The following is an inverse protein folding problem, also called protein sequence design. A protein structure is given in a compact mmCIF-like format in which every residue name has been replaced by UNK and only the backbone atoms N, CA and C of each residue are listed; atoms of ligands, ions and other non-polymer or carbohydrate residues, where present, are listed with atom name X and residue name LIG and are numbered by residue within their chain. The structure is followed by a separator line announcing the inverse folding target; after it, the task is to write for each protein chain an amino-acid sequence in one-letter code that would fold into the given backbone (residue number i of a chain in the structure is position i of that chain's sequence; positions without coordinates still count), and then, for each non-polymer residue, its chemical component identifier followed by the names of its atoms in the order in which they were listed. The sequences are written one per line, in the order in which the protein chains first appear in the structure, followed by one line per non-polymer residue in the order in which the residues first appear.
data_IF_002014245960
#
_entry.id   IF_002014245960
#
_cell.length_a   1.000
_cell.length_b   1.000
_cell.length_c   1.000
_cell.angle_alpha   90.00
_cell.angle_beta   90.00
_cell.angle_gamma   90.00
#
_symmetry.space_group_name_H-M   'P 1'
#
loop_
_entity.id
_entity.type
_entity.pdbx_description
1 polymer ?
#
# COMPACT_ATOMS: atom_id res chain seq x y z
N UNK A 1 50.77 -4.22 83.24
CA UNK A 1 49.77 -4.17 83.31
C UNK A 1 48.91 -4.38 82.04
N UNK A 2 47.47 -5.01 81.94
CA UNK A 2 46.72 -6.07 80.87
C UNK A 2 46.22 -5.61 80.10
N UNK A 3 45.97 -6.85 78.98
CA UNK A 3 44.92 -7.16 78.30
C UNK A 3 43.27 -7.17 78.51
N UNK A 4 42.90 -7.22 77.24
CA UNK A 4 41.43 -7.11 76.89
C UNK A 4 40.60 -6.71 75.42
N UNK A 5 40.18 -7.47 74.69
CA UNK A 5 39.81 -8.95 73.98
C UNK A 5 38.87 -8.73 73.10
N UNK A 6 38.73 -9.92 72.10
CA UNK A 6 37.67 -10.22 71.07
C UNK A 6 37.51 -9.39 70.28
N UNK A 7 37.41 -9.95 68.93
CA UNK A 7 36.56 -11.36 68.15
C UNK A 7 36.83 -11.62 66.83
N UNK A 8 36.88 -12.90 66.09
CA UNK A 8 36.88 -12.81 64.26
C UNK A 8 35.38 -12.94 63.91
N UNK A 9 35.42 -13.27 62.59
CA UNK A 9 34.50 -13.80 62.12
C UNK A 9 35.13 -13.86 60.80
N UNK A 10 34.36 -15.30 59.83
CA UNK A 10 35.22 -15.96 58.72
C UNK A 10 34.27 -15.07 57.35
N UNK A 11 35.20 -15.59 56.36
CA UNK A 11 34.81 -15.70 54.72
C UNK A 11 33.77 -16.33 53.96
N UNK A 12 33.16 -15.42 53.01
CA UNK A 12 31.64 -15.78 52.71
C UNK A 12 32.19 -16.81 51.30
N UNK A 13 31.01 -17.60 51.24
CA UNK A 13 31.07 -18.58 50.24
C UNK A 13 30.88 -18.37 48.54
N UNK A 14 31.26 -18.95 47.73
CA UNK A 14 31.39 -19.25 46.47
C UNK A 14 30.22 -20.00 45.72
N UNK A 15 29.71 -19.97 44.47
CA UNK A 15 28.23 -20.18 44.31
C UNK A 15 28.10 -21.95 43.71
N UNK A 16 26.53 -22.29 44.08
CA UNK A 16 26.56 -23.36 43.78
C UNK A 16 25.88 -23.26 42.42
N UNK A 17 26.34 -24.34 41.79
CA UNK A 17 25.92 -24.99 40.22
C UNK A 17 24.48 -25.97 40.39
N UNK A 18 23.71 -25.92 39.82
CA UNK A 18 23.13 -27.68 39.91
C UNK A 18 21.86 -27.62 38.87
N UNK A 19 21.81 -28.59 38.04
CA UNK A 19 21.14 -28.92 36.56
C UNK A 19 20.92 -30.24 37.01
N UNK A 20 20.18 -31.30 36.53
CA UNK A 20 18.69 -31.64 36.50
C UNK A 20 18.51 -33.05 36.81
N UNK A 21 17.18 -33.54 36.52
CA UNK A 21 16.13 -34.99 36.57
C UNK A 21 15.40 -34.86 37.86
N UNK A 22 14.08 -35.57 37.55
CA UNK A 22 13.03 -36.45 36.17
C UNK A 22 12.26 -37.60 36.34
N UNK A 23 11.52 -37.82 36.24
CA UNK A 23 10.86 -38.57 36.13
C UNK A 23 8.97 -38.28 35.54
N UNK A 24 8.07 -38.81 35.04
CA UNK A 24 7.65 -39.81 34.70
C UNK A 24 6.37 -40.03 33.77
N UNK A 25 6.18 -41.27 33.14
CA UNK A 25 4.61 -41.89 32.72
C UNK A 25 4.29 -41.61 31.75
N UNK A 26 3.96 -41.44 30.44
CA UNK A 26 3.78 -43.37 29.45
C UNK A 26 2.42 -43.27 28.95
N UNK A 27 2.32 -43.26 28.08
CA UNK A 27 1.75 -43.96 27.02
C UNK A 27 0.45 -44.40 27.22
N UNK A 28 -0.40 -43.94 26.09
CA UNK A 28 -1.44 -44.95 25.28
C UNK A 28 -2.08 -44.41 23.88
N UNK A 29 -1.72 -45.44 22.48
CA UNK A 29 -2.54 -45.05 21.58
C UNK A 29 -3.69 -45.91 21.57
N UNK A 30 -4.83 -45.29 21.03
CA UNK A 30 -6.34 -45.86 20.63
C UNK A 30 -6.61 -45.59 19.26
N UNK A 31 -6.91 -46.17 17.88
CA UNK A 31 -7.10 -46.04 16.58
C UNK A 31 -7.72 -47.21 16.48
N UNK A 32 -9.04 -47.16 15.60
CA UNK A 32 -9.81 -47.74 15.39
C UNK A 32 -11.09 -46.54 14.68
N UNK A 33 -10.89 -46.26 13.38
CA UNK A 33 -11.25 -47.00 12.07
C UNK A 33 -12.92 -47.24 11.77
N UNK A 34 -12.85 -47.25 10.29
CA UNK A 34 -14.38 -47.36 9.49
C UNK A 34 -15.38 -47.94 10.05
N UNK A 35 -16.38 -47.34 9.41
CA UNK A 35 -17.52 -48.23 8.46
C UNK A 35 -18.30 -47.45 7.21
N UNK A 36 -18.35 -47.66 6.31
CA UNK A 36 -19.01 -46.92 4.99
C UNK A 36 -20.53 -47.27 5.16
N UNK A 37 -21.31 -46.43 4.89
CA UNK A 37 -22.45 -47.06 4.30
C UNK A 37 -22.91 -45.79 3.14
N UNK A 38 -23.19 -45.94 2.13
CA UNK A 38 -23.79 -45.08 1.10
C UNK A 38 -25.38 -44.61 1.38
N UNK A 39 -25.23 -44.01 0.48
CA UNK A 39 -26.47 -43.02 -0.36
C UNK A 39 -26.62 -42.24 -0.70
N UNK A 40 -27.09 -42.56 -2.53
CA UNK A 40 -27.67 -41.78 -3.10
C UNK A 40 -29.07 -40.84 -2.84
N UNK A 41 -29.06 -39.84 -2.50
CA UNK A 41 -30.55 -39.45 -2.70
C UNK A 41 -30.11 -37.84 -3.86
N UNK A 42 -30.38 -37.97 -5.42
CA UNK A 42 -30.65 -36.38 -6.07
C UNK A 42 -30.88 -34.88 -5.57
N UNK A 43 -30.24 -34.30 -5.79
CA UNK A 43 -30.24 -32.45 -6.20
C UNK A 43 -31.47 -32.31 -6.69
N UNK A 44 -32.32 -32.05 -6.25
CA UNK A 44 -33.76 -31.37 -6.95
C UNK A 44 -33.44 -30.08 -7.12
N UNK A 45 -34.25 -29.72 -8.47
CA UNK A 45 -33.98 -28.59 -9.16
C UNK A 45 -34.33 -27.30 -8.29
N UNK A 46 -33.14 -25.93 -8.14
CA UNK A 46 -33.51 -25.45 -7.68
C UNK A 46 -33.26 -24.25 -9.15
N UNK A 47 -35.06 -24.05 -9.05
CA UNK A 47 -35.24 -22.96 -9.62
C UNK A 47 -34.76 -21.33 -9.64
N UNK A 48 -33.76 -20.64 -10.36
CA UNK A 48 -33.46 -19.46 -10.40
C UNK A 48 -35.00 -18.79 -10.68
N UNK A 49 -35.77 -18.26 -10.04
CA UNK A 49 -36.39 -17.09 -10.19
C UNK A 49 -36.12 -16.13 -11.45
N UNK A 50 -36.28 -15.56 -12.11
CA UNK A 50 -36.01 -14.91 -13.14
C UNK A 50 -37.17 -13.45 -12.52
N UNK A 51 -36.54 -12.33 -11.73
CA UNK A 51 -37.14 -11.26 -11.18
C UNK A 51 -36.97 -10.55 -12.61
N UNK A 52 -38.37 -10.35 -13.51
CA UNK A 52 -38.42 -9.24 -13.97
C UNK A 52 -38.29 -7.88 -14.57
N UNK A 53 -37.15 -7.89 -15.66
CA UNK A 53 -37.30 -6.49 -16.08
C UNK A 53 -38.61 -6.31 -17.37
N UNK A 54 -39.70 -5.10 -16.36
CA UNK A 54 -40.70 -4.87 -17.48
C UNK A 54 -39.85 -3.90 -18.93
N UNK A 55 -39.92 -4.56 -19.87
CA UNK A 55 -39.88 -3.63 -21.04
C UNK A 55 -41.51 -2.21 -21.42
N UNK A 56 -40.53 -0.98 -20.56
CA UNK A 56 -41.53 -0.06 -21.07
C UNK A 56 -41.02 0.98 -22.28
N UNK A 57 -41.46 0.78 -23.76
CA UNK A 57 -40.95 1.76 -24.46
C UNK A 57 -41.91 3.14 -24.02
N UNK A 58 -41.13 4.48 -23.60
CA UNK A 58 -41.63 5.41 -23.72
C UNK A 58 -40.58 6.37 -25.04
N UNK A 59 -41.56 6.57 -26.69
CA UNK A 59 -41.39 7.38 -27.27
C UNK A 59 -41.25 8.31 -26.47
N UNK A 60 -40.49 9.52 -26.28
CA UNK A 60 -40.36 10.95 -26.14
C UNK A 60 -40.03 11.98 -27.49
N UNK A 61 -41.07 12.67 -27.56
CA UNK A 61 -41.28 13.56 -28.22
C UNK A 61 -40.11 14.64 -28.20
N UNK A 62 -39.93 15.33 -29.61
CA UNK A 62 -38.86 16.07 -29.43
C UNK A 62 -39.09 17.62 -29.45
N UNK A 63 -38.25 18.18 -28.52
CA UNK A 63 -38.61 19.98 -28.75
C UNK A 63 -37.03 20.47 -28.49
N UNK A 64 -37.04 21.55 -28.99
CA UNK A 64 -35.91 22.21 -30.22
C UNK A 64 -34.89 22.47 -29.33
N UNK A 65 -33.58 22.29 -30.06
CA UNK A 65 -31.96 22.71 -29.60
C UNK A 65 -31.83 24.02 -29.75
N UNK A 66 -31.68 24.99 -28.93
CA UNK A 66 -31.06 26.00 -29.05
C UNK A 66 -29.48 25.74 -29.65
N UNK A 67 -29.32 26.75 -30.59
CA UNK A 67 -28.23 26.45 -31.44
C UNK A 67 -26.78 27.08 -30.46
N UNK A 68 -26.30 26.13 -30.30
CA UNK A 68 -24.79 26.56 -29.90
C UNK A 68 -23.74 25.82 -30.92
N UNK A 69 -23.05 26.77 -31.49
CA UNK A 69 -21.82 26.59 -31.87
C UNK A 69 -21.03 25.91 -31.99
N UNK A 70 -20.73 24.74 -33.45
CA UNK A 70 -20.04 23.68 -33.13
C UNK A 70 -18.76 23.91 -32.78
N UNK A 71 -17.80 24.53 -32.31
CA UNK A 71 -17.20 25.09 -31.86
C UNK A 71 -16.75 25.03 -30.59
N UNK A 72 -17.84 25.16 -29.97
CA UNK A 72 -17.72 25.25 -28.73
C UNK A 72 -17.76 23.83 -27.47
N UNK A 73 -18.83 23.00 -28.32
CA UNK A 73 -18.95 21.43 -28.51
C UNK A 73 -17.74 20.70 -28.36
N UNK A 74 -16.83 21.02 -29.07
CA UNK A 74 -15.26 20.59 -29.39
C UNK A 74 -14.52 20.36 -28.12
N UNK A 75 -14.65 21.57 -27.08
CA UNK A 75 -13.55 21.93 -25.96
C UNK A 75 -13.78 20.74 -24.80
N UNK A 76 -15.43 21.01 -25.07
CA UNK A 76 -16.06 19.65 -24.03
C UNK A 76 -15.46 18.47 -23.74
N UNK A 77 -15.41 17.94 -22.52
CA UNK A 77 -15.21 15.82 -22.63
C UNK A 77 -16.11 15.21 -23.14
N UNK A 78 -17.03 15.67 -23.20
CA UNK A 78 -18.41 15.26 -24.32
C UNK A 78 -17.83 15.31 -25.66
N UNK A 79 -17.70 16.24 -26.62
CA UNK A 79 -16.74 16.43 -28.00
C UNK A 79 -15.87 16.16 -27.91
N UNK A 80 -15.00 15.81 -26.99
CA UNK A 80 -13.72 14.54 -27.08
C UNK A 80 -14.25 13.20 -26.83
N UNK A 81 -14.70 12.79 -26.45
CA UNK A 81 -14.76 11.25 -25.97
C UNK A 81 -15.70 10.88 -26.66
N UNK A 82 -16.84 11.29 -27.43
CA UNK A 82 -18.14 10.93 -28.50
C UNK A 82 -17.55 10.37 -29.73
N UNK A 83 -16.74 10.87 -29.94
CA UNK A 83 -15.97 10.30 -31.59
C UNK A 83 -14.83 9.13 -31.21
N UNK A 84 -14.45 9.31 -30.11
CA UNK A 84 -13.81 7.91 -29.75
C UNK A 84 -14.27 7.07 -29.38
N UNK A 85 -15.78 6.78 -28.61
CA UNK A 85 -16.40 5.64 -28.66
C UNK A 85 -16.88 5.15 -30.06
N UNK A 86 -17.60 6.18 -30.96
CA UNK A 86 -18.10 5.91 -32.41
C UNK A 86 -16.89 4.99 -32.89
N UNK A 87 -15.75 5.80 -32.85
CA UNK A 87 -14.40 4.99 -33.44
C UNK A 87 -14.49 3.26 -33.43
N UNK A 88 -14.87 2.89 -32.02
CA UNK A 88 -14.83 1.78 -31.08
C UNK A 88 -15.75 1.09 -32.01
N UNK A 89 -16.87 1.60 -32.64
CA UNK A 89 -18.42 0.79 -33.52
C UNK A 89 -19.68 0.75 -32.41
N UNK A 90 -19.32 1.95 -31.39
CA UNK A 90 -20.20 1.64 -30.08
C UNK A 90 -21.71 3.10 -30.55
N UNK A 91 -22.87 2.80 -30.31
CA UNK A 91 -23.36 3.71 -30.26
C UNK A 91 -23.26 4.62 -29.18
N UNK A 92 -23.22 5.93 -28.63
CA UNK A 92 -23.38 6.83 -27.89
C UNK A 92 -24.42 6.96 -27.12
N UNK A 93 -25.06 7.70 -28.21
CA UNK A 93 -26.30 8.50 -27.92
C UNK A 93 -27.63 6.92 -27.42
N UNK A 94 -27.57 5.80 -27.43
CA UNK A 94 -28.30 5.03 -26.86
C UNK A 94 -27.91 4.45 -25.24
N UNK A 95 -26.87 4.84 -25.20
CA UNK A 95 -26.40 4.67 -23.34
C UNK A 95 -26.71 5.67 -22.87
N UNK A 96 -26.81 5.70 -21.83
CA UNK A 96 -27.09 6.58 -20.55
C UNK A 96 -26.01 6.61 -19.10
N UNK A 97 -25.51 7.84 -19.68
CA UNK A 97 -24.19 8.29 -18.75
C UNK A 97 -24.39 7.89 -16.99
N UNK A 98 -23.56 7.07 -16.72
CA UNK A 98 -23.35 6.73 -15.09
C UNK A 98 -24.12 5.51 -14.79
N UNK A 99 -24.65 4.88 -15.68
CA UNK A 99 -25.39 3.43 -15.85
C UNK A 99 -24.36 2.69 -16.40
N UNK A 100 -24.38 1.10 -16.58
CA UNK A 100 -24.04 -0.32 -17.59
C UNK A 100 -25.12 -0.04 -18.39
N UNK A 101 -24.96 -0.11 -19.56
CA UNK A 101 -25.28 -0.41 -20.61
C UNK A 101 -25.18 -1.59 -20.83
N UNK A 102 -25.60 -3.17 -21.57
CA UNK A 102 -25.59 -4.02 -22.08
C UNK A 102 -25.93 -3.89 -23.84
N UNK A 103 -24.78 -4.33 -24.14
CA UNK A 103 -25.05 -4.01 -26.02
C UNK A 103 -24.37 -4.91 -26.92
N UNK A 104 -24.66 -5.11 -28.15
CA UNK A 104 -23.83 -6.19 -28.67
C UNK A 104 -22.35 -5.77 -29.09
N UNK A 105 -21.71 -6.55 -28.89
CA UNK A 105 -20.13 -6.29 -28.77
C UNK A 105 -19.62 -6.10 -30.29
N UNK A 106 -19.35 -5.16 -30.73
CA UNK A 106 -18.98 -4.77 -32.01
C UNK A 106 -17.78 -5.55 -32.81
N UNK A 107 -17.05 -6.39 -31.99
CA UNK A 107 -15.49 -6.80 -32.39
C UNK A 107 -16.56 -8.83 -32.40
N UNK A 108 -17.26 -9.45 -31.58
CA UNK A 108 -17.91 -10.39 -31.81
C UNK A 108 -19.40 -10.64 -32.33
N UNK A 109 -19.98 -9.19 -32.49
CA UNK A 109 -21.62 -9.20 -32.51
C UNK A 109 -22.69 -10.44 -32.09
N UNK A 110 -22.20 -10.80 -30.67
CA UNK A 110 -22.34 -11.50 -29.66
C UNK A 110 -22.63 -13.14 -29.98
N UNK A 111 -21.66 -13.50 -30.89
CA UNK A 111 -20.82 -14.60 -30.54
C UNK A 111 -22.14 -15.60 -31.30
N UNK A 112 -21.74 -16.95 -31.32
CA UNK A 112 -22.79 -18.07 -31.74
C UNK A 112 -24.68 -17.65 -31.04
N UNK A 113 -24.56 -17.23 -30.05
CA UNK A 113 -25.93 -16.79 -29.34
C UNK A 113 -26.27 -16.01 -29.91
N UNK A 114 -25.76 -14.78 -30.34
CA UNK A 114 -26.70 -13.42 -30.84
C UNK A 114 -26.91 -12.81 -29.94
N UNK A 115 -26.17 -12.87 -28.64
CA UNK A 115 -26.60 -12.27 -26.86
C UNK A 115 -26.04 -11.10 -27.18
N UNK A 116 -26.70 -9.95 -26.25
CA UNK A 116 -25.94 -8.40 -25.97
C UNK A 116 -24.72 -9.14 -24.81
N UNK A 117 -23.62 -9.18 -25.23
CA UNK A 117 -22.61 -9.73 -24.17
C UNK A 117 -21.53 -8.28 -23.80
N UNK A 118 -22.06 -7.15 -24.20
CA UNK A 118 -21.05 -6.04 -23.71
C UNK A 118 -21.34 -5.18 -22.93
N UNK A 119 -21.02 -5.63 -21.67
CA UNK A 119 -21.06 -3.98 -20.67
C UNK A 119 -20.23 -2.85 -21.37
N UNK A 120 -20.69 -1.88 -20.78
CA UNK A 120 -20.54 -0.55 -21.63
C UNK A 120 -20.81 0.71 -20.35
N UNK A 121 -19.73 1.50 -20.21
CA UNK A 121 -20.28 2.50 -19.40
C UNK A 121 -19.38 3.80 -19.81
N UNK A 122 -20.58 5.04 -19.27
CA UNK A 122 -20.13 6.36 -19.95
C UNK A 122 -19.61 6.92 -18.82
N UNK A 123 -18.65 7.72 -18.51
CA UNK A 123 -18.65 8.64 -16.81
C UNK A 123 -19.72 9.82 -17.02
N UNK A 124 -20.41 9.94 -15.88
CA UNK A 124 -21.32 11.20 -15.88
C UNK A 124 -20.94 12.36 -16.28
N UNK A 125 -20.32 12.54 -16.16
CA UNK A 125 -19.16 13.58 -16.79
C UNK A 125 -18.18 13.95 -17.94
N UNK A 126 -18.36 12.78 -18.93
CA UNK A 126 -17.99 12.35 -19.82
C UNK A 126 -16.50 11.84 -20.46
N UNK A 127 -16.07 12.07 -19.06
CA UNK A 127 -14.53 12.24 -18.77
C UNK A 127 -13.58 11.04 -19.31
N UNK A 128 -14.63 9.48 -19.38
CA UNK A 128 -14.16 8.57 -19.87
C UNK A 128 -15.07 7.84 -19.91
N UNK A 129 -15.30 6.13 -20.87
CA UNK A 129 -15.82 4.93 -20.89
C UNK A 129 -15.28 3.90 -21.08
N UNK A 130 -15.54 2.74 -20.68
CA UNK A 130 -15.14 1.49 -20.20
C UNK A 130 -15.73 0.87 -20.63
N UNK A 131 -15.41 -0.42 -20.80
CA UNK A 131 -15.88 -1.67 -21.84
C UNK A 131 -15.76 -3.03 -21.14
N UNK A 132 -16.33 -4.01 -21.10
CA UNK A 132 -16.02 -5.39 -20.87
C UNK A 132 -17.53 -6.46 -22.47
N UNK A 133 -16.21 -7.66 -22.72
CA UNK A 133 -17.44 -8.57 -23.52
C UNK A 133 -17.54 -9.30 -22.31
N UNK A 134 -18.18 -9.64 -22.20
CA UNK A 134 -18.30 -11.30 -21.28
C UNK A 134 -18.87 -12.86 -21.84
N UNK A 135 -18.45 -12.69 -23.53
CA UNK A 135 -18.37 -13.51 -24.05
C UNK A 135 -17.08 -14.24 -23.75
N UNK A 136 -16.83 -15.57 -23.71
CA UNK A 136 -15.73 -15.73 -23.24
C UNK A 136 -14.88 -16.37 -24.40
N UNK A 137 -15.29 -16.02 -25.46
CA UNK A 137 -14.60 -16.03 -26.51
C UNK A 137 -13.57 -15.17 -27.33
N UNK A 138 -14.77 -14.16 -26.94
CA UNK A 138 -14.12 -12.56 -27.16
C UNK A 138 -13.72 -11.91 -25.98
N UNK A 139 -13.96 -11.93 -24.73
CA UNK A 139 -13.56 -11.33 -23.59
C UNK A 139 -12.96 -9.48 -24.59
N UNK A 140 -13.61 -9.01 -25.26
CA UNK A 140 -12.82 -7.95 -25.65
C UNK A 140 -13.12 -6.64 -24.46
N UNK A 141 -12.23 -5.92 -23.92
CA UNK A 141 -12.14 -4.96 -22.86
C UNK A 141 -11.40 -3.60 -23.44
N UNK A 142 -11.72 -2.33 -22.63
CA UNK A 142 -10.73 -1.99 -22.67
C UNK A 142 -11.63 -0.37 -22.13
N UNK A 143 -10.68 1.16 -22.00
CA UNK A 143 -11.40 2.14 -21.39
C UNK A 143 -10.60 3.12 -22.41
N UNK A 144 -11.50 4.36 -22.52
CA UNK A 144 -10.81 5.62 -22.99
C UNK A 144 -11.23 6.66 -22.53
N UNK A 145 -10.45 7.79 -22.62
CA UNK A 145 -10.48 8.71 -21.49
C UNK A 145 -10.98 9.93 -23.23
N UNK A 146 -11.30 11.18 -22.78
CA UNK A 146 -11.30 12.37 -22.89
C UNK A 146 -10.20 12.74 -23.92
N UNK A 147 -9.34 13.45 -22.77
CA UNK A 147 -8.24 13.67 -22.65
C UNK A 147 -7.53 12.77 -23.49
N UNK A 148 -6.15 12.80 -23.82
CA UNK A 148 -5.08 11.98 -24.74
C UNK A 148 -3.83 11.60 -24.03
N UNK A 149 -3.99 12.41 -22.93
CA UNK A 149 -2.16 12.46 -21.86
C UNK A 149 -2.23 10.63 -21.37
N UNK A 150 -3.53 10.57 -21.58
CA UNK A 150 -3.81 9.21 -20.77
C UNK A 150 -3.75 7.50 -21.53
N UNK A 151 -3.55 7.43 -23.10
CA UNK A 151 -3.30 6.60 -23.82
C UNK A 151 -2.18 6.56 -24.27
N UNK A 152 -2.00 4.98 -23.24
CA UNK A 152 -0.96 4.02 -23.26
C UNK A 152 -1.32 2.69 -23.24
N UNK A 153 -1.66 1.81 -23.73
CA UNK A 153 -2.68 0.83 -24.20
C UNK A 153 -1.45 -0.41 -23.66
N UNK A 154 -0.96 -0.32 -22.65
CA UNK A 154 -0.12 -1.42 -21.91
C UNK A 154 -0.75 -2.37 -20.65
N UNK A 155 -1.37 -3.62 -21.09
CA UNK A 155 -2.17 -4.60 -20.47
C UNK A 155 -1.97 -4.51 -18.92
N UNK A 156 -2.95 -4.00 -18.13
CA UNK A 156 -3.20 -4.27 -16.63
C UNK A 156 -4.79 -5.18 -16.43
N UNK A 157 -4.47 -6.80 -16.50
CA UNK A 157 -4.91 -7.72 -15.82
C UNK A 157 -5.20 -7.47 -14.43
N UNK A 158 -5.86 -5.70 -14.22
CA UNK A 158 -6.22 -5.75 -12.68
C UNK A 158 -7.63 -5.83 -12.48
N UNK A 159 -7.93 -6.23 -11.17
CA UNK A 159 -9.48 -6.50 -10.86
C UNK A 159 -9.38 -5.19 -10.21
N UNK A 160 -10.97 -4.48 -11.15
CA UNK A 160 -11.66 -3.73 -11.28
C UNK A 160 -12.43 -3.89 -9.96
N UNK A 161 -11.34 -3.34 -8.42
CA UNK A 161 -12.92 -3.74 -7.37
C UNK A 161 -13.33 -1.74 -7.39
N UNK A 162 -14.39 -1.80 -7.81
CA UNK A 162 -14.92 -0.51 -7.45
C UNK A 162 -14.34 0.33 -6.39
N UNK A 163 -13.52 1.31 -6.54
CA UNK A 163 -12.87 2.00 -5.66
C UNK A 163 -13.61 3.77 -6.33
N UNK A 164 -14.46 3.88 -5.00
CA UNK A 164 -14.86 5.39 -5.18
C UNK A 164 -13.17 5.79 -4.96
N UNK A 165 -13.11 7.10 -5.54
CA UNK A 165 -11.59 8.08 -5.17
C UNK A 165 -11.66 8.05 -3.78
N UNK A 166 -10.37 7.96 -3.25
CA UNK A 166 -9.85 8.26 -1.46
C UNK A 166 -9.97 9.76 -2.17
N UNK A 167 -10.74 10.57 -1.24
CA UNK A 167 -10.72 12.23 -0.90
C UNK A 167 -10.20 12.05 0.55
N UNK A 168 -9.58 13.66 0.73
CA UNK A 168 -9.07 13.98 1.92
C UNK A 168 -11.13 13.94 2.52
N UNK A 169 -12.22 14.67 1.87
CA UNK A 169 -13.04 14.90 2.86
C UNK A 169 -13.55 13.45 3.04
N UNK A 170 -13.76 12.23 1.84
CA UNK A 170 -14.30 11.41 2.35
C UNK A 170 -13.25 10.47 3.54
N UNK A 171 -12.29 10.82 3.90
CA UNK A 171 -12.09 10.54 4.74
C UNK A 171 -11.93 11.58 6.43
N UNK A 172 -12.51 12.20 6.41
CA UNK A 172 -13.10 13.21 7.42
C UNK A 172 -11.82 13.88 7.81
N UNK A 173 -10.82 13.80 7.15
CA UNK A 173 -9.18 14.54 7.15
C UNK A 173 -8.96 16.27 7.63
N UNK A 174 -8.61 16.36 8.19
CA UNK A 174 -8.54 17.92 7.74
C UNK A 174 -7.10 18.21 8.57
N UNK A 175 -7.03 19.68 8.61
CA UNK A 175 -5.35 19.90 8.69
C UNK A 175 -5.15 19.94 10.34
N UNK A 176 -3.95 19.45 10.80
CA UNK A 176 -3.23 19.36 12.01
C UNK A 176 -3.77 20.69 12.77
N UNK A 177 -4.14 20.44 13.95
CA UNK A 177 -4.47 21.02 15.11
C UNK A 177 -3.16 20.96 15.82
N UNK A 178 -2.95 22.24 16.82
CA UNK A 178 -1.79 22.98 17.81
C UNK A 178 -1.48 21.87 18.89
N UNK A 179 -2.53 20.79 19.24
CA UNK A 179 -1.74 19.70 19.94
C UNK A 179 -1.04 18.76 19.88
N UNK A 180 -1.57 18.05 18.07
CA UNK A 180 -0.90 17.57 17.08
C UNK A 180 0.66 18.13 16.55
N UNK A 181 0.82 19.25 16.58
CA UNK A 181 1.85 19.80 15.74
C UNK A 181 2.52 19.92 17.25
N UNK A 182 2.32 20.01 18.30
CA UNK A 182 2.84 20.35 19.56
C UNK A 182 3.86 18.73 19.63
N UNK A 183 3.02 18.14 19.69
CA UNK A 183 3.65 16.21 19.47
C UNK A 183 4.56 16.12 18.19
N UNK A 184 4.41 16.41 17.07
CA UNK A 184 5.47 16.20 16.47
C UNK A 184 6.23 17.47 16.71
N UNK A 185 6.05 18.33 16.73
CA UNK A 185 7.37 19.44 17.39
C UNK A 185 8.31 19.19 18.78
N UNK A 186 7.82 18.24 19.59
CA UNK A 186 8.59 17.38 20.71
C UNK A 186 9.71 16.06 19.90
N UNK A 187 9.24 15.54 18.53
CA UNK A 187 10.51 14.98 17.97
C UNK A 187 10.66 15.46 17.04
N UNK A 188 10.89 16.56 17.05
CA UNK A 188 12.21 17.54 15.99
C UNK A 188 11.71 17.76 14.70
N UNK A 189 9.99 17.11 14.32
CA UNK A 189 9.50 17.60 13.35
C UNK A 189 8.78 18.64 13.36
N UNK A 190 9.22 19.63 12.07
CA UNK A 190 8.69 21.04 11.59
C UNK A 190 7.05 20.75 11.15
N UNK A 191 6.24 22.04 11.27
CA UNK A 191 4.89 21.85 10.53
C UNK A 191 5.53 21.50 9.19
N UNK A 192 6.69 22.16 8.45
CA UNK A 192 6.56 22.61 7.09
C UNK A 192 6.61 21.51 6.78
N UNK A 193 7.63 20.33 7.04
CA UNK A 193 7.50 19.02 6.90
C UNK A 193 6.15 18.40 6.84
N UNK A 194 5.52 18.19 8.12
CA UNK A 194 4.51 17.49 7.79
C UNK A 194 3.13 18.32 6.67
N UNK A 195 3.25 19.58 6.11
CA UNK A 195 2.81 20.12 5.42
C UNK A 195 2.86 19.59 4.04
N UNK A 196 4.05 19.75 3.89
CA UNK A 196 5.07 18.78 2.38
C UNK A 196 4.39 17.62 2.47
N UNK A 197 4.56 16.93 3.46
CA UNK A 197 4.16 15.59 3.10
C UNK A 197 2.64 15.21 3.56
N UNK A 198 2.07 16.05 3.48
CA UNK A 198 0.07 15.95 3.87
C UNK A 198 0.31 14.74 5.13
N UNK A 199 0.51 14.78 5.99
CA UNK A 199 0.23 14.69 7.31
C UNK A 199 -0.88 15.53 7.81
N UNK A 200 -2.09 14.83 8.46
CA UNK A 200 -3.23 15.72 8.07
C UNK A 200 -3.89 14.75 9.54
N UNK A 201 -5.09 15.44 10.39
CA UNK A 201 -5.82 14.69 11.23
C UNK A 201 -7.40 13.87 11.19
N UNK A 202 -7.50 13.36 11.41
CA UNK A 202 -8.89 12.82 11.62
C UNK A 202 -9.81 13.87 12.36
N UNK A 203 -10.78 14.41 11.63
CA UNK A 203 -11.99 15.77 12.14
C UNK A 203 -12.76 15.30 13.42
N UNK A 204 -12.56 15.97 14.19
CA UNK A 204 -13.25 15.83 15.72
C UNK A 204 -12.51 14.98 16.40
N UNK A 205 -11.25 14.46 15.76
CA UNK A 205 -10.45 13.37 16.96
C UNK A 205 -9.15 13.79 17.28
N UNK A 206 -8.82 14.97 18.21
CA UNK A 206 -7.47 15.48 18.07
C UNK A 206 -6.25 14.63 18.61
N UNK A 207 -6.54 13.28 18.97
CA UNK A 207 -5.35 12.54 19.02
C UNK A 207 -5.13 11.43 18.12
N UNK A 208 -5.45 11.90 16.96
CA UNK A 208 -5.45 10.72 15.60
C UNK A 208 -5.31 11.80 14.64
N UNK A 209 -3.65 10.94 13.64
CA UNK A 209 -3.51 12.09 12.43
C UNK A 209 -3.27 10.34 12.04
N UNK A 210 -2.94 10.92 10.41
CA UNK A 210 -3.27 10.10 9.39
C UNK A 210 -2.17 10.66 8.37
N UNK A 211 -1.50 9.54 8.12
CA UNK A 211 -0.70 9.65 6.71
C UNK A 211 -0.91 9.01 5.43
N UNK A 212 -0.99 10.24 4.60
CA UNK A 212 -1.60 9.92 3.32
C UNK A 212 -0.77 9.63 2.18
N UNK A 213 -1.08 8.67 1.74
CA UNK A 213 -0.40 7.62 0.64
C UNK A 213 -0.26 8.02 -0.71
N UNK A 214 0.10 8.80 -1.39
CA UNK A 214 -0.02 9.75 -2.39
C UNK A 214 0.85 8.89 -4.07
N UNK A 215 0.03 9.00 -5.35
CA UNK A 215 1.06 8.92 -6.30
C UNK A 215 0.13 9.69 -7.41
N UNK A 216 1.36 10.35 -7.77
CA UNK A 216 1.15 11.13 -8.62
C UNK A 216 0.20 12.52 -8.68
N UNK A 217 0.12 12.87 -6.75
CA UNK A 217 -0.55 13.64 -5.39
C UNK A 217 -1.63 13.03 -6.08
N UNK A 218 -2.56 11.97 -5.96
CA UNK A 218 -3.45 11.19 -5.89
C UNK A 218 -3.26 10.50 -4.69
N UNK A 219 -4.70 10.49 -3.59
CA UNK A 219 -4.61 9.71 -2.24
C UNK A 219 -4.99 8.14 -2.91
N UNK A 220 -4.42 7.57 -2.63
CA UNK A 220 -4.25 6.23 -2.85
C UNK A 220 -4.33 4.92 -1.24
N UNK A 221 -3.87 5.52 -0.35
CA UNK A 221 -4.40 4.85 0.76
C UNK A 221 -4.25 6.04 2.31
N UNK A 222 -4.62 5.22 3.25
CA UNK A 222 -4.36 6.40 4.68
C UNK A 222 -4.10 5.45 5.83
N UNK A 223 -3.03 5.71 6.65
CA UNK A 223 -2.87 4.95 7.50
C UNK A 223 -2.40 5.91 8.48
N UNK A 224 -3.32 5.39 9.67
CA UNK A 224 -4.03 6.55 11.09
C UNK A 224 -2.90 6.07 12.46
N UNK A 225 -2.78 6.44 12.47
CA UNK A 225 -1.73 6.78 14.31
C UNK A 225 -2.31 7.56 15.31
N UNK A 226 -2.59 6.88 16.50
CA UNK A 226 -2.98 7.71 17.62
C UNK A 226 -1.23 8.17 18.71
N UNK A 227 -1.64 8.89 19.21
CA UNK A 227 -0.40 9.25 20.36
C UNK A 227 0.51 8.41 20.72
N UNK A 228 -0.84 7.46 21.28
CA UNK A 228 -0.31 6.28 22.19
C UNK A 228 -0.06 5.22 21.06
N UNK A 229 0.07 5.31 19.92
CA UNK A 229 1.21 4.00 19.69
C UNK A 229 0.08 3.37 18.83
N UNK A 230 -1.24 3.38 18.68
CA UNK A 230 -2.52 2.84 17.58
C UNK A 230 -1.90 2.58 16.44
N UNK A 231 -2.02 1.72 15.50
CA UNK A 231 -2.32 2.18 13.94
C UNK A 231 -3.22 1.18 13.48
N UNK A 232 -3.88 1.86 12.36
CA UNK A 232 -4.57 0.91 11.69
C UNK A 232 -4.75 1.43 9.94
N UNK A 233 -4.78 0.55 8.93
CA UNK A 233 -4.75 1.57 7.82
C UNK A 233 -6.64 1.18 6.85
N UNK A 234 -6.51 1.92 6.38
CA UNK A 234 -7.76 2.09 5.46
C UNK A 234 -7.62 0.65 4.75
N UNK A 235 -8.46 -0.03 4.59
CA UNK A 235 -9.12 -1.60 4.35
C UNK A 235 -9.21 -1.27 2.85
N UNK A 236 -8.94 -1.95 1.90
CA UNK A 236 -9.01 -2.34 0.45
C UNK A 236 -8.19 -0.98 -0.12
N UNK A 237 -7.03 -1.27 -0.12
CA UNK A 237 -6.33 -0.02 -0.47
C UNK A 237 -4.96 -0.94 -0.96
N UNK A 238 -4.57 0.07 -2.20
CA UNK A 238 -2.90 -0.55 -2.87
C UNK A 238 -1.94 -0.93 -1.74
N UNK A 239 -1.37 -1.35 -1.44
CA UNK A 239 -0.24 -1.65 -0.73
C UNK A 239 0.82 -0.48 -1.46
N UNK A 240 1.34 0.51 -1.11
CA UNK A 240 2.44 1.49 -1.58
C UNK A 240 3.37 2.14 -0.56
N UNK A 241 4.61 2.61 -1.15
CA UNK A 241 5.20 3.54 0.23
C UNK A 241 4.42 4.50 0.09
N UNK A 242 5.09 5.66 1.62
CA UNK A 242 4.54 6.76 1.96
C UNK A 242 5.79 7.45 0.99
N UNK A 243 5.43 8.56 0.85
CA UNK A 243 6.63 9.69 0.13
C UNK A 243 7.04 9.14 -1.39
N UNK A 244 6.28 8.32 -1.92
CA UNK A 244 5.99 7.76 -3.60
C UNK A 244 6.15 8.79 -4.65
N UNK A 245 5.81 9.97 -4.59
CA UNK A 245 6.26 10.54 -5.15
C UNK A 245 7.65 11.49 -5.27
N UNK A 246 8.26 11.26 -4.34
CA UNK A 246 9.56 12.16 -3.98
C UNK A 246 10.58 11.65 -4.70
N UNK A 247 10.43 10.59 -5.49
CA UNK A 247 11.27 9.40 -5.72
C UNK A 247 11.08 9.04 -7.09
N UNK A 248 10.33 9.72 -7.75
CA UNK A 248 9.92 9.33 -9.25
C UNK A 248 11.17 9.87 -10.54
N UNK A 249 11.55 10.66 -9.88
CA UNK A 249 12.96 10.66 -11.12
C UNK A 249 14.34 10.93 -9.95
N UNK A 250 14.25 9.91 -8.90
CA UNK A 250 15.30 9.56 -7.43
C UNK A 250 16.34 8.42 -8.36
N UNK A 251 17.27 9.47 -8.29
CA UNK A 251 18.79 8.53 -8.34
C UNK A 251 19.27 7.40 -7.22
N UNK A 252 18.84 8.55 -6.30
CA UNK A 252 19.29 7.32 -4.69
C UNK A 252 18.21 7.97 -4.13
N UNK A 253 17.71 6.51 -3.19
CA UNK A 253 16.34 6.40 -2.83
C UNK A 253 16.96 5.69 -1.52
N UNK A 254 16.59 6.17 -0.12
CA UNK A 254 16.43 5.75 1.05
C UNK A 254 15.33 5.13 1.47
N UNK A 255 15.38 3.76 1.92
CA UNK A 255 14.25 3.56 2.78
C UNK A 255 14.38 3.38 3.80
N UNK A 256 13.20 3.90 4.98
CA UNK A 256 13.31 3.57 5.96
C UNK A 256 11.70 2.87 6.40
N UNK A 257 11.53 2.42 7.58
CA UNK A 257 10.60 1.22 8.03
C UNK A 257 9.19 2.09 8.46
N UNK A 258 9.54 3.28 9.51
CA UNK A 258 8.12 4.12 10.21
C UNK A 258 7.93 5.05 8.50
N UNK A 259 6.43 6.00 9.09
CA UNK A 259 6.72 7.01 8.61
C UNK A 259 7.05 8.58 9.41
N UNK A 260 7.07 8.05 10.51
CA UNK A 260 7.98 9.18 11.21
C UNK A 260 9.48 8.99 11.20
N UNK A 261 10.25 8.25 10.82
CA UNK A 261 11.38 8.48 10.21
C UNK A 261 12.10 8.80 8.75
N UNK A 262 10.45 8.72 8.18
CA UNK A 262 10.87 9.58 6.33
C UNK A 262 10.50 10.68 6.69
N UNK A 263 9.94 11.31 7.74
CA UNK A 263 9.78 12.48 8.21
C UNK A 263 10.86 13.61 8.95
N UNK A 264 11.40 12.85 9.84
CA UNK A 264 13.24 12.83 10.20
C UNK A 264 14.33 12.90 9.24
N UNK A 265 13.93 11.96 8.13
CA UNK A 265 15.12 12.01 7.02
C UNK A 265 14.92 13.15 6.07
N UNK A 266 13.42 13.97 6.48
CA UNK A 266 13.59 15.06 5.17
C UNK A 266 13.82 16.50 6.26
N UNK A 267 13.72 16.43 7.93
CA UNK A 267 14.55 17.40 8.93
C UNK A 267 15.71 16.99 8.21
N UNK A 268 16.78 16.23 8.39
CA UNK A 268 17.71 16.45 7.72
C UNK A 268 18.43 16.39 6.16
N UNK A 269 17.17 16.69 5.71
CA UNK A 269 17.14 17.22 3.81
C UNK A 269 17.21 16.38 2.93
N UNK A 270 17.03 15.14 3.10
CA UNK A 270 16.60 13.99 2.74
C UNK A 270 15.16 13.83 1.98
N UNK A 271 14.67 14.41 0.47
CA UNK A 271 13.85 14.14 -0.02
C UNK A 271 13.62 13.46 -0.28
N UNK A 272 14.05 12.59 -0.99
CA UNK A 272 14.17 11.16 -1.91
C UNK A 272 14.46 10.32 -0.51
N UNK A 273 13.50 10.11 0.40
CA UNK A 273 12.90 9.06 1.43
C UNK A 273 11.80 8.23 1.23
N UNK A 274 11.59 7.35 1.45
CA UNK A 274 10.25 6.55 1.25
C UNK A 274 10.09 5.91 2.54
N UNK A 275 9.15 5.37 3.31
CA UNK A 275 8.48 4.52 4.25
C UNK A 275 7.78 2.78 4.16
N UNK A 276 8.22 1.83 4.05
CA UNK A 276 7.54 1.03 4.33
C UNK A 276 5.88 1.17 4.49
N UNK A 277 4.85 0.30 4.32
CA UNK A 277 3.95 0.58 4.70
C UNK A 277 3.46 -0.33 5.80
N UNK A 278 3.92 -1.75 5.77
CA UNK A 278 3.89 -2.80 6.88
C UNK A 278 5.32 -2.85 7.89
N UNK A 279 5.21 -2.95 9.03
CA UNK A 279 6.35 -3.00 9.29
C UNK A 279 7.40 -4.16 9.05
N UNK A 280 7.99 -4.20 9.91
CA UNK A 280 9.47 -5.34 9.86
C UNK A 280 8.77 -7.26 9.93
N UNK A 281 9.02 -8.23 9.31
CA UNK A 281 8.82 -9.06 9.89
C UNK A 281 9.79 -9.59 10.92
N UNK A 282 9.53 -10.75 11.25
CA UNK A 282 9.83 -11.04 12.93
C UNK A 282 11.36 -11.97 12.51
N UNK A 283 11.57 -12.57 11.05
CA UNK A 283 12.43 -13.21 10.35
C UNK A 283 12.69 -12.93 9.32
N UNK A 284 13.72 -13.32 8.31
CA UNK A 284 14.15 -12.95 7.20
C UNK A 284 13.71 -15.13 6.44
N UNK A 285 13.23 -14.74 5.57
CA UNK A 285 12.98 -15.85 4.84
C UNK A 285 14.01 -16.71 4.11
N UNK A 286 14.12 -18.09 4.81
CA UNK A 286 14.97 -19.02 4.59
C UNK A 286 14.52 -19.54 2.95
N UNK A 287 13.38 -19.35 2.18
CA UNK A 287 12.73 -20.13 1.10
C UNK A 287 13.16 -18.64 -0.17
N UNK A 288 13.09 -19.68 -1.28
CA UNK A 288 13.91 -18.87 -2.55
C UNK A 288 12.82 -17.57 -2.72
N UNK A 289 13.05 -16.52 -3.60
CA UNK A 289 11.72 -15.59 -3.20
C UNK A 289 10.74 -16.18 -3.70
N UNK A 290 9.63 -15.36 -3.52
CA UNK A 290 8.37 -15.82 -4.15
C UNK A 290 8.48 -15.27 -5.02
N UNK A 291 7.76 -15.54 -6.71
CA UNK A 291 7.55 -14.71 -7.44
C UNK A 291 6.25 -13.37 -6.94
N UNK A 292 6.10 -12.45 -7.98
CA UNK A 292 5.60 -10.96 -7.46
C UNK A 292 3.87 -11.40 -7.44
N UNK A 293 3.86 -12.30 -7.51
CA UNK A 293 2.31 -12.31 -7.04
C UNK A 293 1.80 -13.09 -6.27
N UNK A 294 2.57 -13.78 -5.50
CA UNK A 294 2.86 -14.76 -4.21
C UNK A 294 3.40 -14.16 -3.36
N UNK A 295 4.04 -12.70 -3.20
CA UNK A 295 4.67 -12.12 -2.11
C UNK A 295 4.01 -10.82 -1.44
N UNK A 296 2.98 -11.66 -0.77
CA UNK A 296 2.03 -10.51 -0.64
C UNK A 296 2.39 -9.80 0.62
N UNK A 297 3.48 -10.01 1.11
CA UNK A 297 3.96 -8.51 2.22
C UNK A 297 4.58 -7.90 1.85
N UNK A 298 5.12 -8.21 0.95
CA UNK A 298 6.18 -7.07 -0.08
C UNK A 298 5.61 -6.49 -1.37
N UNK A 299 4.44 -6.70 -1.60
CA UNK A 299 3.85 -6.47 -2.69
C UNK A 299 4.09 -5.11 -3.08
N UNK A 300 3.97 -3.98 -2.29
CA UNK A 300 4.52 -2.82 -2.37
C UNK A 300 5.48 -2.35 -3.07
N UNK A 301 6.78 -3.30 -3.48
CA UNK A 301 7.61 -3.26 -3.81
C UNK A 301 7.58 -3.51 -5.12
N UNK A 302 7.25 -4.80 -5.90
CA UNK A 302 6.68 -5.03 -7.05
C UNK A 302 5.53 -4.04 -7.95
N UNK A 303 4.55 -3.11 -6.49
CA UNK A 303 3.62 -2.00 -7.07
C UNK A 303 4.38 -0.70 -7.63
N UNK A 304 5.76 -1.05 -6.81
CA UNK A 304 6.59 0.54 -7.22
C UNK A 304 7.91 0.05 -7.85
N UNK A 305 7.70 -0.97 -8.78
CA UNK A 305 9.24 -1.21 -9.54
C UNK A 305 9.84 -0.12 -10.28
N UNK A 306 8.92 0.64 -11.13
CA UNK A 306 9.00 1.18 -11.99
C UNK A 306 10.10 2.29 -11.57
N UNK A 307 9.43 2.93 -9.76
CA UNK A 307 10.62 3.75 -9.27
C UNK A 307 12.20 2.95 -9.02
N UNK A 308 12.34 2.28 -8.42
CA UNK A 308 13.12 1.27 -8.35
C UNK A 308 14.31 0.86 -9.10
N UNK A 309 13.43 0.66 -10.49
CA UNK A 309 14.46 0.05 -11.55
C UNK A 309 15.25 1.46 -12.14
N UNK A 310 14.81 2.85 -11.79
CA UNK A 310 16.03 4.13 -11.94
C UNK A 310 17.20 4.22 -11.13
N UNK A 311 16.69 3.46 -10.00
CA UNK A 311 17.41 3.92 -8.89
C UNK A 311 18.98 2.96 -8.86
N UNK A 312 19.85 3.99 -8.77
CA UNK A 312 21.34 3.34 -8.91
C UNK A 312 21.93 2.86 -7.21
N UNK A 313 21.15 3.59 -6.42
CA UNK A 313 21.57 3.48 -5.06
C UNK A 313 20.41 3.23 -4.22
N UNK A 314 20.04 2.19 -3.31
CA UNK A 314 19.09 2.24 -2.72
C UNK A 314 19.85 2.20 -1.24
N UNK A 315 19.40 3.33 -0.07
CA UNK A 315 20.65 3.22 1.32
C UNK A 315 18.61 2.97 2.46
N UNK A 316 19.17 1.49 2.99
CA UNK A 316 18.35 0.61 3.60
C UNK A 316 18.84 1.84 5.44
N UNK A 317 17.58 2.55 5.71
CA UNK A 317 17.90 2.83 6.91
C UNK A 317 16.49 2.10 7.89
N UNK A 318 16.44 0.53 8.01
CA UNK A 318 15.68 0.45 9.16
C UNK A 318 15.84 0.24 10.30
N UNK A 319 15.03 -0.37 11.44
CA UNK A 319 15.12 -0.10 12.72
C UNK A 319 16.44 -1.30 12.91
N UNK A 320 17.18 -0.65 14.13
CA UNK A 320 18.54 -1.38 14.53
C UNK A 320 18.27 -2.29 15.37
N UNK A 321 17.02 -2.77 15.19
CA UNK A 321 16.80 -4.16 15.70
C UNK A 321 16.30 -5.49 15.39
N UNK A 322 16.23 -6.31 15.54
CA UNK A 322 16.40 -7.97 14.71
C UNK A 322 15.49 -7.69 13.85
N UNK A 323 13.92 -7.46 14.06
CA UNK A 323 13.07 -6.75 13.00
C UNK A 323 13.51 -5.84 11.93
N UNK A 324 13.99 -5.30 12.13
CA UNK A 324 14.20 -3.73 11.37
C UNK A 324 15.44 -4.68 10.31
N UNK A 325 16.70 -5.54 10.92
CA UNK A 325 17.52 -6.20 10.49
C UNK A 325 16.94 -7.06 9.35
N UNK A 326 16.16 -8.00 9.75
CA UNK A 326 15.46 -9.04 8.85
C UNK A 326 14.65 -7.86 7.59
N UNK A 327 14.33 -7.09 8.07
CA UNK A 327 13.23 -6.10 6.83
C UNK A 327 14.71 -5.56 5.62
N UNK A 328 15.78 -5.04 6.78
CA UNK A 328 16.91 -4.79 5.43
C UNK A 328 17.25 -6.19 4.61
N UNK A 329 17.27 -7.12 5.14
CA UNK A 329 18.04 -8.21 4.01
C UNK A 329 16.45 -8.53 3.10
N UNK A 330 15.36 -8.67 3.70
CA UNK A 330 14.36 -8.66 2.56
C UNK A 330 14.11 -7.80 1.49
N UNK A 331 14.25 -6.39 2.12
CA UNK A 331 14.24 -5.29 0.84
C UNK A 331 15.57 -6.04 -0.15
N UNK A 332 16.71 -5.83 0.54
CA UNK A 332 18.03 -5.79 -0.24
C UNK A 332 18.04 -7.31 -1.29
N UNK A 333 17.26 -8.28 -0.62
CA UNK A 333 16.97 -9.77 -1.51
C UNK A 333 16.57 -9.12 -2.95
N UNK A 334 14.98 -8.65 -3.02
CA UNK A 334 14.30 -8.53 -3.83
C UNK A 334 14.82 -6.97 -4.97
N UNK A 335 15.24 -6.19 -4.06
CA UNK A 335 16.26 -4.59 -4.75
C UNK A 335 17.29 -5.29 -5.67
N UNK A 336 17.59 -5.86 -5.36
CA UNK A 336 19.77 -5.93 -5.55
C UNK A 336 20.66 -5.52 -4.61
N UNK A 337 21.17 -6.30 -4.41
CA UNK A 337 22.23 -6.52 -3.04
C UNK A 337 22.97 -5.35 -2.89
N UNK A 338 23.08 -5.38 -4.26
CA UNK A 338 24.56 -5.00 -5.26
C UNK A 338 24.67 -3.27 -4.99
N UNK A 339 23.48 -3.11 -4.88
CA UNK A 339 23.06 -1.44 -4.92
C UNK A 339 22.14 -1.71 -3.89
N UNK A 340 22.69 -1.98 -2.85
CA UNK A 340 22.01 -1.35 -1.45
C UNK A 340 23.05 -1.54 -0.49
N UNK A 341 22.32 -0.36 0.41
CA UNK A 341 23.53 0.13 1.34
C UNK A 341 22.77 -0.14 2.64
N UNK A 342 23.11 -0.67 3.68
CA UNK A 342 23.02 -0.17 5.07
C UNK A 342 23.45 1.28 5.86
N UNK A 343 22.42 1.35 6.43
CA UNK A 343 22.82 2.23 7.67
C UNK A 343 23.44 1.51 9.02
N UNK A 344 24.05 2.53 9.70
CA UNK A 344 24.40 1.89 11.28
C UNK A 344 24.11 2.88 11.77
N UNK A 345 23.28 2.60 12.87
CA UNK A 345 22.78 3.92 13.73
C UNK A 345 24.14 4.13 14.67
N UNK A 346 24.05 5.52 14.79
CA UNK A 346 25.08 5.76 16.21
C UNK A 346 25.14 5.71 17.05
N UNK A 347 26.00 5.34 17.96
CA UNK A 347 25.64 4.21 19.74
C UNK A 347 25.45 5.29 20.43
N UNK A 348 24.81 4.80 21.52
CA UNK A 348 23.75 5.82 22.44
C UNK A 348 24.87 5.42 23.51
N UNK A 349 25.41 4.62 23.62
CA UNK A 349 26.43 4.08 25.07
C UNK A 349 27.54 2.87 24.20
N UNK A 350 28.59 2.33 24.99
CA UNK A 350 28.77 1.38 25.18
C UNK A 350 28.60 0.05 24.83
N UNK A 351 27.12 -0.40 25.05
CA UNK A 351 26.55 -1.15 24.85
C UNK A 351 24.89 -1.28 23.85
N UNK A 352 24.64 -0.32 23.39
CA UNK A 352 23.20 0.16 22.70
C UNK A 352 23.72 1.04 21.61
N UNK A 353 22.65 1.27 20.51
CA UNK A 353 23.08 1.92 19.53
C UNK A 353 21.18 3.01 19.24
N UNK A 354 21.27 3.66 18.80
CA UNK A 354 19.92 4.67 18.54
C UNK A 354 19.45 3.59 17.63
N UNK A 355 18.06 3.66 17.60
CA UNK A 355 16.72 2.79 17.15
C UNK A 355 16.70 3.04 15.70
N UNK A 356 16.06 4.20 15.47
CA UNK A 356 15.75 4.28 14.36
C UNK A 356 16.24 6.18 14.05
N UNK A 357 15.60 6.35 12.35
CA UNK A 357 16.05 7.99 12.39
C UNK A 357 15.49 9.01 13.31
N UNK A 358 14.42 8.79 13.88
CA UNK A 358 13.83 10.07 14.62
C UNK A 358 14.26 9.72 15.98
N UNK A 359 14.98 8.54 16.47
CA UNK A 359 15.66 8.56 18.15
C UNK A 359 16.90 9.42 17.51
N UNK A 360 17.87 9.24 16.66
CA UNK A 360 19.08 10.15 16.19
C UNK A 360 18.49 11.67 15.76
N UNK A 361 17.52 12.01 15.42
CA UNK A 361 17.46 13.49 15.07
C UNK A 361 16.98 14.14 16.59
N UNK A 362 16.14 13.41 17.48
CA UNK A 362 15.83 13.74 18.63
C UNK A 362 16.78 13.66 19.58
N UNK A 363 17.96 13.15 19.48
CA UNK A 363 19.01 13.28 20.79
C UNK A 363 20.34 13.88 20.22
N UNK A 364 20.70 13.52 18.96
CA UNK A 364 21.62 13.88 17.94
C UNK A 364 21.62 15.49 17.02
N UNK A 365 20.77 15.21 16.18
CA UNK A 365 20.13 16.24 15.54
C UNK A 365 19.99 15.99 14.44
N UNK A 366 20.13 16.71 13.15
CA UNK A 366 20.04 16.58 12.01
C UNK A 366 21.53 16.52 11.41
N UNK A 367 22.41 16.98 11.82
CA UNK A 367 24.07 16.54 11.54
C UNK A 367 24.14 15.58 11.66
N UNK A 368 24.58 14.54 12.85
CA UNK A 368 24.48 13.49 13.16
C UNK A 368 23.69 12.54 12.12
N UNK A 369 22.14 12.83 12.30
CA UNK A 369 21.67 11.72 10.62
C UNK A 369 22.00 11.97 9.66
N UNK A 370 22.45 12.92 9.10
CA UNK A 370 23.14 12.80 7.67
C UNK A 370 24.61 12.06 7.75
N UNK A 371 25.03 12.37 8.62
CA UNK A 371 26.44 11.10 8.79
C UNK A 371 26.12 10.24 9.10
N UNK A 372 25.22 9.78 9.65
CA UNK A 372 24.83 8.16 9.61
C UNK A 372 24.34 7.42 7.97
N UNK A 373 23.86 8.65 7.35
CA UNK A 373 23.72 8.30 6.38
C UNK A 373 24.71 8.33 5.02
N UNK A 374 25.63 8.81 5.30
CA UNK A 374 26.47 9.25 4.31
C UNK A 374 27.65 8.16 4.53
N UNK A 375 27.52 7.66 6.18
CA UNK A 375 28.66 6.71 6.23
C UNK A 375 28.03 5.01 6.10
N UNK A 376 26.62 5.19 5.31
CA UNK A 376 26.32 3.66 5.12
C UNK A 376 26.84 2.44 4.33
N UNK A 377 27.03 1.68 4.39
CA UNK A 377 28.01 0.81 4.19
C UNK A 377 27.33 -0.53 2.94
N UNK A 378 28.26 -0.64 1.97
CA UNK A 378 27.49 -1.80 1.03
C UNK A 378 27.10 -2.52 1.58
N UNK A 379 26.15 -3.55 1.14
CA UNK A 379 25.24 -4.07 2.14
C UNK A 379 25.74 -5.47 1.44
N UNK A 380 26.68 -5.85 2.53
CA UNK A 380 27.32 -7.80 2.26
C UNK A 380 26.70 -8.64 1.56
N UNK A 381 26.80 -9.01 -0.03
CA UNK A 381 26.98 -9.92 -0.33
C UNK A 381 27.64 -11.19 0.01
N UNK A 382 26.35 -12.26 0.62
CA UNK A 382 26.88 -13.39 1.23
C UNK A 382 27.40 -14.35 -0.04
N UNK A 383 28.92 -14.28 -0.27
CA UNK A 383 29.65 -15.50 -0.93
C UNK A 383 29.23 -16.70 -0.53
#
# INVERSE_FOLDING_TARGET
MPAHTRLRTPPSPLPCRWTPNASSNSLSVNRLLCFWVSSVESISRISLHSNGFRSFCHVRESQPTAYMDEAEEERTDFGKLKPKIEALGIDSDSCAPGQYDLLYCPKCKGGPSLNRSLSFHISPNWSYAIWRCFDLQCGWAGQVFADTNMDNPGNLRGKINSYRPLTVGSLRLEMLGDELLTFFSERMISKETLQRNNVMQVAGNQKVFAFTYRQNGMLVGCKYRTVEKKFWQRKNTEKMLYGLDDIAEAEEIIIVEGEMDKLSMEEAGYYNCVSVPSGAPQMVSLKELPSPEKDSCFQYLWNCKDYFDKASRIILATDGDIPGQALAEELARRLGRERCWRVRWPKKNEDSSFKDANEVLMNLGADALRDAINDAELFETQN
#
